data_IF_453323272254
#
_entry.id   IF_453323272254
#
_cell.length_a   1.000
_cell.length_b   1.000
_cell.length_c   1.000
_cell.angle_alpha   90.00
_cell.angle_beta   90.00
_cell.angle_gamma   90.00
#
_symmetry.space_group_name_H-M   'P 1'
#
loop_
_entity.id
_entity.type
_entity.pdbx_description
1 polymer ?
#
# COMPACT_ATOMS: atom_id res chain seq x y z
N UNK A 1 8.83 4.64 -7.11
CA UNK A 1 7.11 4.16 -6.74
C UNK A 1 6.28 3.99 -8.27
N UNK A 2 4.74 3.96 -8.02
CA UNK A 2 3.91 3.68 -9.26
C UNK A 2 3.47 5.65 -9.42
N UNK A 3 3.36 5.89 -10.85
CA UNK A 3 2.72 6.92 -11.07
C UNK A 3 1.18 6.96 -10.65
N UNK A 4 0.96 8.22 -9.90
CA UNK A 4 -0.68 8.97 -9.43
C UNK A 4 -1.54 8.08 -10.54
N UNK A 5 -1.20 8.69 -11.66
CA UNK A 5 -2.45 8.04 -13.03
C UNK A 5 -2.48 6.43 -12.92
N UNK A 6 -1.28 5.85 -12.91
CA UNK A 6 -1.78 4.36 -12.81
C UNK A 6 -2.37 3.49 -11.30
N UNK A 7 -1.94 4.40 -10.38
CA UNK A 7 -3.11 4.16 -8.87
C UNK A 7 -4.36 4.59 -9.40
N UNK A 8 -5.13 5.62 -9.65
CA UNK A 8 -6.19 6.77 -9.94
C UNK A 8 -6.69 5.56 -11.22
N UNK A 9 -6.20 4.90 -12.01
CA UNK A 9 -6.82 4.19 -12.92
C UNK A 9 -7.06 2.58 -12.60
N UNK A 10 -6.39 1.91 -11.91
CA UNK A 10 -6.25 0.42 -11.15
C UNK A 10 -7.36 0.59 -10.13
N UNK A 11 -6.91 1.60 -9.30
CA UNK A 11 -8.32 1.77 -7.94
C UNK A 11 -9.34 1.92 -8.54
N UNK A 12 -9.28 2.65 -9.40
CA UNK A 12 -11.08 2.82 -10.15
C UNK A 12 -11.36 1.79 -10.72
N UNK A 13 -11.05 1.02 -11.41
CA UNK A 13 -11.66 0.01 -11.93
C UNK A 13 -11.63 -1.31 -11.82
N UNK A 14 -11.21 -1.44 -10.60
CA UNK A 14 -10.86 -2.91 -9.45
C UNK A 14 -12.33 -2.21 -8.82
N UNK A 15 -12.26 -0.77 -8.09
CA UNK A 15 -13.55 -0.43 -7.27
C UNK A 15 -14.74 -0.83 -7.83
N UNK A 16 -15.21 -0.18 -9.61
CA UNK A 16 -16.31 -0.45 -10.39
C UNK A 16 -16.43 -2.29 -10.49
N UNK A 17 -14.96 -3.07 -10.42
CA UNK A 17 -15.79 -4.41 -10.21
C UNK A 17 -16.07 -5.22 -8.64
N UNK A 18 -15.92 -4.46 -7.67
CA UNK A 18 -15.72 -5.00 -6.49
C UNK A 18 -17.67 -4.51 -6.18
N UNK A 19 -17.57 -3.12 -6.68
CA UNK A 19 -19.20 -3.07 -6.54
C UNK A 19 -20.31 -3.74 -7.79
N UNK A 20 -19.67 -4.61 -8.45
CA UNK A 20 -20.27 -5.35 -9.12
C UNK A 20 -20.36 -6.51 -9.24
N UNK A 21 -19.63 -6.84 -7.91
CA UNK A 21 -19.70 -8.59 -7.56
C UNK A 21 -20.54 -8.04 -6.28
N UNK A 22 -20.51 -7.39 -5.76
CA UNK A 22 -21.40 -6.74 -4.78
C UNK A 22 -22.87 -5.95 -4.50
N UNK A 23 -23.05 -6.29 -5.82
CA UNK A 23 -24.43 -5.86 -6.17
C UNK A 23 -25.27 -7.35 -6.85
N UNK A 24 -26.28 -7.01 -7.09
CA UNK A 24 -27.63 -7.90 -7.81
C UNK A 24 -27.33 -7.99 -9.56
N UNK A 25 -26.25 -7.12 -10.06
CA UNK A 25 -26.28 -7.15 -11.66
C UNK A 25 -25.38 -8.24 -12.08
N UNK A 26 -25.24 -8.21 -13.46
CA UNK A 26 -24.60 -10.24 -13.67
C UNK A 26 -23.22 -9.07 -13.72
N UNK A 27 -22.20 -10.11 -13.54
CA UNK A 27 -21.11 -9.85 -13.48
C UNK A 27 -20.05 -9.95 -15.17
N UNK A 28 -20.25 -8.94 -15.99
CA UNK A 28 -19.80 -8.84 -17.06
C UNK A 28 -18.35 -7.79 -16.63
N UNK A 29 -17.32 -8.35 -17.46
CA UNK A 29 -16.37 -7.39 -17.77
C UNK A 29 -16.31 -6.62 -18.84
N UNK A 30 -15.76 -5.58 -18.90
CA UNK A 30 -15.73 -4.76 -20.25
C UNK A 30 -14.01 -4.83 -21.03
N UNK A 31 -14.50 -4.65 -21.76
CA UNK A 31 -13.03 -4.96 -22.73
C UNK A 31 -11.74 -4.20 -22.38
N UNK A 32 -12.94 -2.62 -22.61
CA UNK A 32 -11.88 -1.29 -22.46
C UNK A 32 -11.33 -1.38 -21.20
N UNK A 33 -12.08 -1.88 -20.01
CA UNK A 33 -11.14 -1.80 -18.43
C UNK A 33 -10.22 -2.59 -18.53
N UNK A 34 -10.26 -3.79 -19.41
CA UNK A 34 -8.66 -4.56 -19.10
C UNK A 34 -8.12 -4.08 -20.27
N UNK A 35 -8.04 -3.05 -21.17
CA UNK A 35 -7.30 -2.36 -22.03
C UNK A 35 -6.75 -1.36 -21.42
N UNK A 36 -7.62 -0.50 -20.82
CA UNK A 36 -7.05 0.71 -20.03
C UNK A 36 -5.97 0.14 -19.13
N UNK A 37 -6.13 -1.05 -18.43
CA UNK A 37 -5.38 -1.46 -17.24
C UNK A 37 -3.99 -1.80 -18.05
N UNK A 38 -3.71 -2.54 -19.09
CA UNK A 38 -2.99 -2.92 -19.95
C UNK A 38 -1.96 -1.76 -20.29
N UNK A 39 -3.10 -0.79 -20.81
CA UNK A 39 -2.29 0.47 -21.28
C UNK A 39 -1.35 1.50 -19.79
N UNK A 40 -2.22 1.38 -19.06
CA UNK A 40 -1.25 2.48 -17.93
C UNK A 40 0.01 1.43 -17.38
N UNK A 41 -0.14 0.02 -17.52
CA UNK A 41 1.00 -0.91 -17.19
C UNK A 41 1.06 -2.18 -17.35
N UNK A 42 1.68 -2.55 -18.34
CA UNK A 42 1.78 -3.81 -18.91
C UNK A 42 3.50 -4.71 -18.68
N UNK A 43 3.79 -5.71 -18.88
CA UNK A 43 5.14 -5.98 -19.03
C UNK A 43 4.85 -7.53 -20.12
N UNK A 44 4.33 -7.83 -21.22
CA UNK A 44 3.86 -8.14 -22.01
C UNK A 44 2.72 -8.99 -21.93
N UNK A 45 1.52 -8.38 -20.96
CA UNK A 45 0.18 -8.53 -21.34
C UNK A 45 0.56 -9.10 -19.79
N UNK A 46 -0.95 -9.21 -18.92
CA UNK A 46 -1.36 -10.13 -18.17
C UNK A 46 -1.16 -11.81 -18.02
N UNK A 47 -0.69 -11.78 -16.69
CA UNK A 47 -0.59 -13.31 -16.31
C UNK A 47 -1.54 -13.75 -15.48
N UNK A 48 -1.92 -14.65 -14.96
CA UNK A 48 -3.25 -15.75 -14.52
C UNK A 48 -2.29 -15.83 -13.13
N UNK A 49 -0.56 -14.99 -12.49
CA UNK A 49 -0.40 -15.19 -11.59
C UNK A 49 -0.10 -16.88 -11.23
N UNK A 50 -0.50 -16.65 -10.17
CA UNK A 50 -0.56 -18.10 -9.49
C UNK A 50 -1.71 -19.24 -9.09
N UNK A 51 -2.91 -17.86 -9.85
CA UNK A 51 -4.52 -18.98 -10.44
C UNK A 51 -4.38 -20.18 -10.49
N UNK A 52 -3.69 -20.50 -11.75
CA UNK A 52 -3.83 -21.88 -12.44
C UNK A 52 -3.20 -22.96 -11.44
N UNK A 53 -3.09 -23.92 -11.49
CA UNK A 53 -3.02 -25.19 -10.95
C UNK A 53 -1.30 -25.67 -12.09
N UNK A 54 -2.01 -25.30 -13.05
CA UNK A 54 -0.33 -25.55 -14.06
C UNK A 54 0.61 -24.57 -13.73
N UNK A 55 2.05 -24.96 -14.47
CA UNK A 55 3.02 -24.01 -14.50
C UNK A 55 3.08 -23.00 -15.11
N UNK A 56 2.98 -21.38 -14.38
CA UNK A 56 2.77 -20.40 -15.13
C UNK A 56 4.38 -19.84 -15.82
N UNK A 57 4.85 -19.96 -16.90
CA UNK A 57 6.02 -19.68 -17.71
C UNK A 57 5.18 -18.37 -18.18
N UNK A 58 4.77 -18.01 -18.14
CA UNK A 58 4.43 -16.32 -18.46
C UNK A 58 4.43 -15.23 -16.85
N UNK A 59 5.05 -15.82 -15.83
CA UNK A 59 5.06 -15.48 -14.66
C UNK A 59 6.26 -13.86 -15.10
N UNK A 60 7.33 -14.25 -15.55
CA UNK A 60 8.55 -12.91 -15.64
C UNK A 60 8.12 -12.70 -17.31
N UNK A 61 8.21 -11.57 -17.44
CA UNK A 61 8.24 -11.28 -18.93
C UNK A 61 10.03 -10.91 -19.22
N UNK A 62 10.70 -11.56 -19.57
CA UNK A 62 12.00 -11.40 -19.64
C UNK A 62 12.39 -10.82 -20.91
N UNK A 63 12.02 -10.69 -22.15
CA UNK A 63 12.42 -9.54 -22.82
C UNK A 63 12.34 -7.75 -22.68
N UNK A 64 11.51 -7.46 -21.62
CA UNK A 64 11.80 -6.35 -21.30
C UNK A 64 11.61 -5.78 -19.49
N UNK A 65 12.17 -5.02 -18.99
CA UNK A 65 12.17 -5.28 -17.23
C UNK A 65 11.16 -3.88 -17.04
N UNK A 66 10.53 -2.90 -17.88
CA UNK A 66 9.57 -1.97 -17.86
C UNK A 66 8.54 -1.58 -19.02
N UNK A 67 7.88 -0.59 -18.31
CA UNK A 67 6.13 -1.00 -19.44
C UNK A 67 6.40 -0.82 -20.83
N UNK A 68 5.83 -2.23 -21.28
CA UNK A 68 5.82 -2.18 -22.80
C UNK A 68 4.85 -1.39 -23.85
N UNK A 69 3.80 -0.90 -22.91
CA UNK A 69 3.02 -0.15 -23.80
C UNK A 69 1.62 -1.18 -24.63
N UNK A 70 1.08 -0.62 -25.26
CA UNK A 70 0.05 -1.74 -26.54
C UNK A 70 0.94 -1.48 -27.66
N UNK A 71 0.90 -2.90 -27.89
CA UNK A 71 1.54 -3.29 -29.47
C UNK A 71 0.45 -2.02 -30.89
N UNK A 72 0.90 -1.13 -30.86
CA UNK A 72 0.47 -0.34 -31.89
C UNK A 72 0.56 -0.54 -33.60
N UNK A 73 1.51 -1.09 -33.90
CA UNK A 73 1.95 -2.08 -35.44
C UNK A 73 3.51 -2.07 -35.95
N UNK A 74 3.64 -2.10 -36.88
CA UNK A 74 4.83 -2.58 -37.50
C UNK A 74 5.50 -0.75 -38.54
N UNK A 75 6.60 -0.40 -38.55
CA UNK A 75 7.12 0.77 -39.34
C UNK A 75 6.59 -0.42 -40.94
N UNK A 76 5.92 0.43 -41.57
CA UNK A 76 5.96 -0.10 -43.12
C UNK A 76 6.72 0.84 -43.79
N UNK A 77 7.09 1.90 -43.62
CA UNK A 77 7.99 3.20 -44.12
C UNK A 77 8.74 4.41 -43.29
N UNK A 78 9.90 4.74 -43.36
CA UNK A 78 10.31 5.65 -42.47
C UNK A 78 11.11 6.84 -43.26
N UNK A 79 10.89 7.79 -43.41
CA UNK A 79 11.48 9.17 -44.30
C UNK A 79 11.96 9.65 -42.93
N UNK A 80 13.54 9.70 -43.04
CA UNK A 80 14.73 10.02 -41.96
C UNK A 80 14.63 11.63 -41.87
N UNK A 81 14.53 12.02 -43.29
CA UNK A 81 14.69 13.45 -43.39
C UNK A 81 13.71 14.67 -42.76
N UNK A 82 12.13 13.93 -42.90
CA UNK A 82 11.25 14.43 -42.09
C UNK A 82 10.48 14.40 -41.04
N UNK A 83 11.23 12.58 -40.62
CA UNK A 83 11.05 12.48 -39.23
C UNK A 83 9.44 11.41 -39.29
N UNK A 84 9.01 10.70 -40.67
CA UNK A 84 7.88 10.44 -40.71
C UNK A 84 8.11 8.84 -40.61
N UNK A 85 7.35 8.28 -39.68
CA UNK A 85 6.77 6.65 -39.65
C UNK A 85 5.07 6.45 -40.38
N UNK A 86 5.51 5.91 -41.03
CA UNK A 86 3.85 5.00 -41.55
C UNK A 86 3.96 4.11 -41.25
N UNK A 87 2.88 3.62 -40.56
CA UNK A 87 2.26 1.64 -40.13
C UNK A 87 0.79 1.80 -40.43
N UNK A 88 0.30 0.80 -40.20
CA UNK A 88 -1.00 0.23 -39.84
C UNK A 88 -1.24 -0.35 -38.43
N UNK A 89 -2.37 0.32 -38.08
CA UNK A 89 -2.28 0.64 -36.74
C UNK A 89 -3.25 -0.62 -36.03
N UNK A 90 -2.87 -1.35 -35.34
CA UNK A 90 -3.83 -2.42 -34.16
C UNK A 90 -4.43 -1.33 -32.95
N UNK A 91 -3.82 -0.16 -32.71
CA UNK A 91 -4.75 0.42 -31.45
C UNK A 91 -5.31 1.87 -32.00
N UNK A 92 -6.01 2.43 -31.72
CA UNK A 92 -6.03 3.63 -31.95
C UNK A 92 -5.24 5.02 -31.15
N UNK A 93 -5.00 5.72 -31.57
CA UNK A 93 -3.80 6.66 -31.33
C UNK A 93 -4.39 8.13 -31.52
N UNK A 94 -4.36 9.24 -30.99
CA UNK A 94 -4.48 10.65 -30.97
C UNK A 94 -3.11 11.57 -30.46
N UNK A 95 -3.56 12.42 -30.96
CA UNK A 95 -2.74 13.49 -30.21
C UNK A 95 -2.27 13.65 -29.23
N UNK A 96 -1.42 13.70 -28.99
CA UNK A 96 -0.85 13.52 -27.44
C UNK A 96 -0.53 12.54 -26.78
N UNK A 97 -0.89 11.27 -27.59
CA UNK A 97 -0.59 10.10 -26.82
C UNK A 97 1.12 9.89 -27.17
N UNK A 98 1.52 9.11 -25.94
CA UNK A 98 2.87 8.39 -26.51
C UNK A 98 3.26 7.34 -27.03
N UNK A 99 4.73 7.63 -28.16
CA UNK A 99 4.76 6.18 -28.66
C UNK A 99 6.19 5.75 -28.33
N UNK A 100 6.80 4.26 -28.32
CA UNK A 100 8.04 4.05 -28.23
C UNK A 100 8.09 3.12 -29.53
N UNK A 101 9.25 2.93 -29.90
CA UNK A 101 9.73 1.95 -30.92
C UNK A 101 10.75 1.35 -30.74
N UNK A 102 10.69 0.20 -30.99
CA UNK A 102 11.50 -0.96 -30.32
C UNK A 102 12.79 -0.82 -30.18
N UNK A 103 13.71 0.01 -31.50
CA UNK A 103 14.96 0.09 -30.87
C UNK A 103 15.20 1.15 -29.67
N UNK A 104 14.52 1.79 -29.82
CA UNK A 104 14.75 3.03 -29.13
C UNK A 104 14.67 3.33 -27.34
N UNK A 105 15.52 3.83 -26.56
CA UNK A 105 15.52 4.31 -25.03
C UNK A 105 14.13 4.96 -24.60
N UNK A 106 13.37 5.78 -25.55
CA UNK A 106 12.71 6.86 -25.23
C UNK A 106 11.36 6.36 -25.70
N UNK A 107 10.34 7.68 -25.50
CA UNK A 107 9.13 7.74 -25.98
C UNK A 107 8.70 9.30 -26.25
N UNK A 108 8.00 8.93 -27.94
CA UNK A 108 7.65 10.21 -28.80
C UNK A 108 6.30 11.12 -28.25
N UNK A 109 6.16 11.57 -27.87
CA UNK A 109 4.43 12.42 -28.00
C UNK A 109 4.20 12.75 -29.21
N UNK A 110 3.28 11.94 -29.82
CA UNK A 110 2.31 11.98 -31.02
C UNK A 110 1.94 13.65 -31.32
N UNK A 111 3.11 14.81 -32.06
CA UNK A 111 2.34 15.77 -32.48
C UNK A 111 1.73 16.26 -33.75
N UNK A 112 1.83 15.09 -34.79
CA UNK A 112 1.91 15.37 -35.91
C UNK A 112 0.95 13.93 -36.29
N UNK A 113 0.06 13.94 -36.94
CA UNK A 113 -0.53 12.57 -37.36
C UNK A 113 -1.52 13.14 -38.42
N UNK A 114 -1.33 12.14 -39.57
CA UNK A 114 -2.10 12.02 -41.10
C UNK A 114 -2.32 10.83 -41.64
N UNK A 115 -3.57 11.27 -42.52
CA UNK A 115 -3.53 9.74 -43.13
C UNK A 115 -3.79 10.68 -45.06
N UNK A 116 -3.18 10.11 -45.58
CA UNK A 116 -2.94 10.64 -46.80
C UNK A 116 -2.57 11.85 -47.14
N UNK A 117 -1.56 12.62 -46.47
CA UNK A 117 -1.15 13.58 -46.00
C UNK A 117 -1.91 14.54 -45.52
N UNK A 118 -3.20 14.32 -44.92
CA UNK A 118 -4.15 14.85 -44.45
C UNK A 118 -3.89 14.82 -42.92
N UNK A 119 -3.84 16.25 -42.30
CA UNK A 119 -3.64 16.35 -40.91
C UNK A 119 -4.72 15.63 -40.30
N UNK A 120 -5.54 15.08 -39.19
CA UNK A 120 -6.05 14.21 -38.74
C UNK A 120 -5.85 14.02 -37.24
N UNK A 121 -6.85 14.17 -36.02
CA UNK A 121 -6.74 14.33 -34.64
C UNK A 121 -6.79 12.70 -34.29
N UNK A 122 -7.62 11.99 -35.00
CA UNK A 122 -8.39 10.40 -34.33
C UNK A 122 -7.91 9.42 -35.15
N UNK A 123 -7.95 8.11 -34.60
CA UNK A 123 -7.78 7.25 -35.39
C UNK A 123 -8.66 5.81 -34.92
N UNK A 124 -8.83 4.99 -35.97
CA UNK A 124 -9.30 3.55 -36.15
C UNK A 124 -8.38 2.75 -36.72
N UNK A 125 -9.01 1.54 -35.27
CA UNK A 125 -8.33 0.17 -36.04
C UNK A 125 -8.44 -0.04 -37.26
N UNK A 126 -6.74 -0.53 -38.21
CA UNK A 126 -6.38 -1.00 -39.21
C UNK A 126 -6.38 0.11 -39.98
N UNK A 127 -6.61 1.35 -39.47
CA UNK A 127 -5.65 2.71 -40.45
C UNK A 127 -4.26 2.82 -40.11
N UNK A 128 -4.35 3.32 -42.27
CA UNK A 128 -2.59 3.29 -42.43
C UNK A 128 -2.88 4.99 -42.10
N UNK A 129 -1.37 4.86 -40.95
CA UNK A 129 -1.26 6.63 -40.62
C UNK A 129 0.48 7.21 -41.01
N UNK A 130 0.11 8.10 -40.39
CA UNK A 130 1.56 9.20 -40.88
C UNK A 130 2.04 9.41 -39.31
N UNK A 131 2.98 8.86 -38.45
CA UNK A 131 3.16 9.78 -37.28
C UNK A 131 4.32 10.44 -37.46
N UNK A 132 4.37 11.93 -37.45
CA UNK A 132 5.46 12.89 -37.59
C UNK A 132 6.53 13.33 -36.67
N UNK A 133 7.31 14.05 -36.94
CA UNK A 133 8.55 14.42 -35.53
C UNK A 133 9.10 13.20 -34.95
N UNK A 134 9.36 11.99 -35.34
CA UNK A 134 10.03 10.70 -34.92
C UNK A 134 11.46 10.33 -35.32
N UNK A 135 12.43 11.08 -34.83
CA UNK A 135 14.10 10.82 -35.23
C UNK A 135 14.62 10.12 -34.08
N UNK A 136 15.23 8.97 -34.75
CA UNK A 136 16.09 8.10 -34.44
C UNK A 136 16.49 6.66 -35.13
N UNK A 137 17.14 5.77 -34.69
CA UNK A 137 17.61 4.52 -35.25
C UNK A 137 16.65 3.98 -35.78
N UNK A 138 15.83 4.39 -36.73
CA UNK A 138 13.94 3.34 -37.07
C UNK A 138 14.64 3.05 -38.43
N UNK A 139 14.01 1.70 -39.10
CA UNK A 139 14.02 0.70 -39.75
C UNK A 139 12.42 0.54 -39.76
N UNK A 140 12.39 0.28 -41.46
CA UNK A 140 11.63 -0.41 -41.56
C UNK A 140 11.51 -2.18 -40.96
N UNK A 141 10.18 -2.73 -40.56
CA UNK A 141 9.96 -3.65 -39.68
C UNK A 141 10.17 -3.57 -38.06
N UNK A 142 10.37 -2.26 -37.93
CA UNK A 142 10.32 -2.27 -36.55
C UNK A 142 8.77 -1.97 -35.53
N UNK A 143 9.44 -2.49 -34.68
CA UNK A 143 7.74 -2.31 -33.49
C UNK A 143 7.60 -1.82 -33.20
N UNK A 144 6.10 -0.66 -33.18
CA UNK A 144 5.42 0.79 -32.52
C UNK A 144 4.80 0.35 -31.04
N UNK A 145 5.41 0.79 -30.47
CA UNK A 145 3.72 0.42 -29.03
C UNK A 145 3.39 2.12 -28.37
N UNK A 146 2.09 2.09 -27.92
CA UNK A 146 1.34 3.12 -27.45
C UNK A 146 1.46 3.05 -26.00
N UNK A 147 2.54 3.83 -25.27
CA UNK A 147 3.40 3.93 -24.13
C UNK A 147 2.48 4.85 -23.16
N UNK A 148 1.35 5.80 -23.42
CA UNK A 148 0.52 6.39 -22.56
C UNK A 148 -0.29 6.89 -23.52
N UNK A 149 -1.53 6.71 -22.99
CA UNK A 149 -2.77 7.68 -23.79
C UNK A 149 -2.94 9.12 -23.06
N UNK A 150 -3.02 9.96 -23.58
CA UNK A 150 -3.41 11.26 -23.13
C UNK A 150 -4.77 11.29 -22.28
N UNK A 151 -5.76 10.86 -23.23
CA UNK A 151 -7.28 10.60 -22.67
C UNK A 151 -6.93 10.06 -20.97
N UNK A 152 -6.45 8.60 -21.00
CA UNK A 152 -5.94 7.78 -19.64
C UNK A 152 -5.79 9.04 -18.57
N UNK A 153 -4.62 9.50 -18.66
CA UNK A 153 -3.92 10.79 -17.97
C UNK A 153 -4.64 11.68 -17.16
N UNK A 154 -5.21 12.40 -18.86
CA UNK A 154 -5.88 13.53 -18.27
C UNK A 154 -7.10 13.27 -17.26
N UNK A 155 -8.08 11.87 -17.38
CA UNK A 155 -9.73 11.96 -16.98
C UNK A 155 -8.76 11.11 -15.59
N UNK A 156 -7.25 10.54 -15.61
CA UNK A 156 -6.99 10.29 -13.54
C UNK A 156 -6.54 11.08 -13.31
N UNK A 157 -5.87 12.12 -14.19
CA UNK A 157 -5.63 13.18 -13.14
C UNK A 157 -6.79 13.93 -12.70
N UNK A 158 -7.72 14.38 -13.58
CA UNK A 158 -8.80 15.49 -13.25
C UNK A 158 -9.26 14.44 -11.64
N UNK A 159 -9.62 12.68 -11.70
CA UNK A 159 -10.24 12.32 -10.61
C UNK A 159 -9.54 12.25 -8.94
N UNK A 160 -8.42 12.96 -9.01
CA UNK A 160 -7.76 13.37 -7.83
C UNK A 160 -7.20 14.80 -7.80
N UNK A 161 -7.33 15.61 -8.68
CA UNK A 161 -6.87 16.83 -8.70
C UNK A 161 -7.54 18.24 -7.66
N UNK A 162 -9.05 17.34 -7.46
CA UNK A 162 -9.56 18.36 -6.50
C UNK A 162 -10.66 17.50 -5.50
N UNK A 163 -10.64 17.41 -4.12
CA UNK A 163 -11.77 16.45 -3.49
C UNK A 163 -12.97 16.77 -4.14
N UNK A 164 -13.13 15.34 -4.65
CA UNK A 164 -14.51 14.78 -5.19
C UNK A 164 -15.45 14.73 -4.30
N UNK A 165 -15.12 13.97 -2.86
CA UNK A 165 -15.93 14.37 -1.78
C UNK A 165 -16.13 14.89 -0.95
N UNK A 166 -17.42 16.00 -0.21
CA UNK A 166 -17.04 16.55 0.27
C UNK A 166 -17.84 16.42 1.31
N UNK A 167 -17.47 16.73 2.26
CA UNK A 167 -18.37 16.11 3.56
C UNK A 167 -19.94 17.76 3.70
N UNK A 168 -20.92 17.45 4.01
CA UNK A 168 -21.89 18.16 4.11
C UNK A 168 -22.20 19.22 5.61
N UNK A 169 -22.01 20.41 5.50
CA UNK A 169 -21.72 20.84 6.40
C UNK A 169 -23.23 22.24 6.60
N UNK A 170 -23.67 22.59 7.90
CA UNK A 170 -24.37 23.62 8.26
C UNK A 170 -24.11 24.81 8.35
N UNK A 171 -23.99 26.28 8.10
CA UNK A 171 -23.57 27.52 8.78
C UNK A 171 -24.76 28.03 8.95
N UNK A 172 -24.80 28.82 10.43
CA UNK A 172 -25.51 29.85 10.75
C UNK A 172 -24.03 31.18 10.53
N UNK A 173 -24.47 32.35 9.43
CA UNK A 173 -23.62 33.68 9.96
C UNK A 173 -24.63 34.52 10.52
N UNK A 174 -23.99 35.52 11.92
CA UNK A 174 -24.35 36.49 12.38
C UNK A 174 -23.76 37.91 11.92
N UNK A 175 -24.72 38.84 11.75
CA UNK A 175 -24.33 39.92 11.37
C UNK A 175 -24.84 41.41 11.73
N UNK A 176 -24.63 41.72 13.20
CA UNK A 176 -25.34 42.22 13.81
C UNK A 176 -24.80 43.67 13.97
N UNK A 177 -25.34 44.79 14.55
CA UNK A 177 -24.81 46.04 14.67
C UNK A 177 -24.03 46.31 16.30
N UNK A 178 -22.67 46.41 16.58
CA UNK A 178 -21.98 46.64 17.65
C UNK A 178 -21.50 45.10 17.96
N UNK A 179 -21.64 44.03 17.26
CA UNK A 179 -21.30 43.11 17.41
C UNK A 179 -20.61 42.34 16.28
N UNK A 180 -19.30 41.39 16.81
CA UNK A 180 -18.40 41.02 16.18
C UNK A 180 -18.73 39.73 15.23
N UNK A 181 -18.70 39.71 13.68
CA UNK A 181 -19.10 39.18 12.82
C UNK A 181 -18.90 37.66 12.99
N UNK A 182 -19.81 36.87 13.63
CA UNK A 182 -19.82 35.56 13.88
C UNK A 182 -20.54 34.27 12.75
N UNK A 183 -19.76 33.30 13.10
CA UNK A 183 -20.19 32.18 12.58
C UNK A 183 -20.37 30.90 13.06
N UNK A 184 -21.07 30.39 12.91
CA UNK A 184 -21.70 28.77 13.71
C UNK A 184 -21.74 27.88 12.38
N UNK A 185 -20.89 26.55 12.97
CA UNK A 185 -21.10 25.31 11.43
C UNK A 185 -21.47 24.16 12.58
N UNK A 186 -22.19 23.68 12.44
CA UNK A 186 -22.92 22.13 12.62
C UNK A 186 -22.78 21.41 11.55
N UNK A 187 -22.51 19.79 12.10
CA UNK A 187 -22.38 18.97 11.50
C UNK A 187 -23.99 18.58 10.30
N UNK A 188 -24.14 18.33 9.29
CA UNK A 188 -25.63 18.17 8.26
C UNK A 188 -25.38 16.46 7.88
N UNK A 189 -24.34 15.57 8.65
CA UNK A 189 -24.53 13.94 8.36
C UNK A 189 -24.27 13.73 9.37
N UNK A 190 -23.92 12.05 9.37
CA UNK A 190 -23.83 10.82 10.67
C UNK A 190 -22.28 10.62 10.73
N UNK A 191 -21.80 11.22 10.14
CA UNK A 191 -20.23 10.68 9.92
C UNK A 191 -19.34 11.02 11.67
N UNK A 192 -18.57 9.75 12.23
CA UNK A 192 -18.14 9.75 13.38
C UNK A 192 -17.37 11.08 14.12
N UNK A 193 -16.52 11.31 12.74
CA UNK A 193 -15.43 12.08 13.06
C UNK A 193 -16.20 13.57 13.21
N UNK A 194 -17.93 13.94 12.59
CA UNK A 194 -18.19 14.91 12.59
C UNK A 194 -19.42 14.92 14.25
N UNK A 195 -19.34 13.80 14.09
CA UNK A 195 -20.90 14.00 15.49
C UNK A 195 -20.83 14.93 16.20
N UNK A 196 -21.62 15.80 16.35
CA UNK A 196 -21.54 16.57 18.06
C UNK A 196 -21.15 17.95 17.18
N UNK A 197 -20.38 18.13 16.23
CA UNK A 197 -19.86 19.29 15.86
C UNK A 197 -20.44 20.41 16.29
N UNK A 198 -19.90 21.19 16.73
CA UNK A 198 -20.61 22.61 16.76
C UNK A 198 -19.36 23.49 17.42
N UNK A 199 -18.75 24.43 16.18
CA UNK A 199 -17.97 25.36 16.43
C UNK A 199 -18.51 26.84 16.17
N UNK A 200 -18.33 27.74 16.95
CA UNK A 200 -18.40 29.21 16.76
C UNK A 200 -17.12 29.69 16.78
N UNK A 201 -17.00 30.80 16.00
CA UNK A 201 -16.23 31.26 15.69
C UNK A 201 -16.38 33.23 15.48
N UNK A 202 -15.98 33.78 16.22
CA UNK A 202 -16.16 35.27 16.50
C UNK A 202 -14.57 36.04 16.04
N UNK A 203 -15.05 36.99 14.43
CA UNK A 203 -14.00 37.53 13.95
C UNK A 203 -14.16 39.01 14.65
N UNK A 204 -12.89 39.56 15.05
CA UNK A 204 -12.75 40.87 15.86
C UNK A 204 -13.27 42.16 15.14
N UNK A 205 -13.95 41.68 14.29
CA UNK A 205 -14.28 42.74 13.30
C UNK A 205 -16.15 43.12 13.38
N UNK A 206 -16.12 45.09 14.17
CA UNK A 206 -17.89 44.86 13.94
C UNK A 206 -18.09 45.52 13.12
N UNK A 207 -19.26 45.08 12.56
CA UNK A 207 -19.69 46.31 11.11
C UNK A 207 -19.95 46.93 11.31
N UNK A 208 -20.07 48.35 9.86
CA UNK A 208 -20.48 49.36 9.81
C UNK A 208 -22.10 49.80 9.63
N UNK A 209 -22.34 51.16 9.40
CA UNK A 209 -23.58 51.14 9.38
C UNK A 209 -23.50 51.97 7.66
N UNK A 210 -24.36 51.31 7.05
CA UNK A 210 -24.36 51.72 5.16
C UNK A 210 -24.70 53.07 5.37
N UNK A 211 -23.73 53.69 4.40
CA UNK A 211 -23.84 54.89 3.75
C UNK A 211 -25.24 54.63 2.70
N UNK A 212 -24.25 53.84 1.66
CA UNK A 212 -25.09 53.72 -0.07
C UNK A 212 -25.68 53.02 -0.49
N UNK A 213 -24.91 51.74 0.10
CA UNK A 213 -25.10 49.80 0.00
C UNK A 213 -25.00 48.96 1.43
N UNK A 214 -26.60 48.65 1.96
CA UNK A 214 -26.30 47.89 2.91
C UNK A 214 -25.78 46.18 1.86
N UNK A 215 -24.97 45.71 3.20
CA UNK A 215 -24.67 44.24 2.78
C UNK A 215 -25.76 43.61 2.39
N UNK A 216 -25.57 42.78 1.43
CA UNK A 216 -26.98 41.84 0.94
C UNK A 216 -26.79 40.19 1.54
N UNK A 217 -27.89 39.63 1.78
CA UNK A 217 -27.63 38.28 2.27
C UNK A 217 -26.94 37.10 0.96
N UNK A 218 -27.40 37.68 -0.39
CA UNK A 218 -27.51 36.73 -1.65
C UNK A 218 -25.15 36.75 -1.82
N UNK A 219 -25.02 38.01 -1.15
CA UNK A 219 -23.53 38.49 -1.74
C UNK A 219 -22.84 37.72 0.05
N UNK A 220 -23.44 37.71 1.12
CA UNK A 220 -22.95 36.24 2.17
C UNK A 220 -22.97 35.27 1.95
N UNK A 221 -24.02 34.65 0.98
CA UNK A 221 -24.34 33.15 0.85
C UNK A 221 -23.16 32.82 -0.33
N UNK A 222 -22.60 33.89 -1.56
CA UNK A 222 -21.93 33.80 -2.26
C UNK A 222 -20.46 33.79 -1.57
N UNK A 223 -20.23 34.61 -1.20
CA UNK A 223 -18.85 33.98 -0.18
C UNK A 223 -18.50 33.04 0.48
N UNK A 224 -19.30 32.67 1.65
CA UNK A 224 -19.13 31.81 2.61
C UNK A 224 -19.08 30.58 1.98
N UNK A 225 -20.04 29.54 0.92
CA UNK A 225 -20.19 28.46 -0.27
C UNK A 225 -19.07 28.64 -1.00
N UNK A 226 -18.02 29.20 -0.86
CA UNK A 226 -16.68 29.12 -1.60
C UNK A 226 -15.56 28.00 -0.71
N UNK A 227 -15.89 26.80 -1.25
CA UNK A 227 -15.51 25.81 -0.60
C UNK A 227 -15.09 24.73 -1.82
N UNK A 228 -14.60 25.35 -2.43
CA UNK A 228 -13.87 24.16 -3.66
C UNK A 228 -12.46 23.79 -3.32
N UNK A 229 -11.43 24.81 -2.40
CA UNK A 229 -10.14 24.08 -1.97
C UNK A 229 -10.30 22.96 -0.60
N UNK A 230 -11.56 23.09 -0.20
CA UNK A 230 -11.59 22.70 1.48
C UNK A 230 -12.27 21.20 1.30
N UNK A 231 -12.41 19.84 2.08
CA UNK A 231 -13.20 18.63 2.38
C UNK A 231 -14.52 19.23 2.21
N UNK A 232 -15.05 20.46 2.46
CA UNK A 232 -16.22 20.61 3.12
C UNK A 232 -17.41 21.41 1.55
N UNK A 233 -18.54 21.01 1.78
CA UNK A 233 -19.68 22.29 1.59
C UNK A 233 -20.44 22.46 2.26
N UNK A 234 -21.71 23.35 2.18
CA UNK A 234 -22.73 24.04 3.12
C UNK A 234 -23.78 23.83 2.71
N UNK A 235 -24.73 22.78 3.20
CA UNK A 235 -25.48 22.37 2.28
C UNK A 235 -27.09 23.35 2.75
N UNK A 236 -26.90 24.10 4.07
CA UNK A 236 -27.87 24.73 4.55
C UNK A 236 -26.61 26.29 5.42
N UNK A 237 -27.15 27.18 4.69
CA UNK A 237 -26.57 28.63 4.85
C UNK A 237 -28.01 29.21 5.50
N UNK A 238 -28.09 29.67 6.82
CA UNK A 238 -28.74 30.58 7.56
C UNK A 238 -27.76 32.01 7.67
N UNK A 239 -28.42 33.20 7.69
CA UNK A 239 -28.15 34.66 7.65
C UNK A 239 -28.99 35.30 8.96
N UNK A 240 -28.33 35.59 9.35
CA UNK A 240 -28.92 36.65 10.71
C UNK A 240 -28.72 37.93 10.52
N UNK A 241 -29.16 38.42 9.86
CA UNK A 241 -28.97 39.99 9.16
C UNK A 241 -29.26 40.95 9.78
N UNK A 242 -28.57 42.61 10.28
CA UNK A 242 -29.21 43.37 10.93
C UNK A 242 -29.19 44.22 9.69
N UNK A 243 -30.97 45.43 9.81
CA UNK A 243 -31.00 46.07 8.67
C UNK A 243 -30.03 47.13 8.41
N UNK A 244 -29.26 47.90 7.52
CA UNK A 244 -28.48 48.82 7.35
C UNK A 244 -27.19 48.64 7.63
N UNK A 245 -26.27 47.39 7.56
CA UNK A 245 -25.14 47.22 8.08
C UNK A 245 -24.22 46.96 6.74
N UNK A 246 -23.02 47.30 6.92
CA UNK A 246 -22.28 47.61 6.27
C UNK A 246 -20.88 46.48 6.27
N UNK A 247 -20.07 45.66 5.68
CA UNK A 247 -18.67 45.36 5.88
C UNK A 247 -17.97 46.16 4.46
N UNK A 248 -16.85 46.67 4.64
CA UNK A 248 -15.90 47.38 3.88
C UNK A 248 -15.08 46.57 2.89
N UNK A 249 -14.96 45.45 3.41
CA UNK A 249 -14.42 44.65 2.75
C UNK A 249 -14.73 43.00 2.89
N UNK A 250 -15.42 42.57 1.65
CA UNK A 250 -15.35 41.09 1.28
C UNK A 250 -14.60 39.99 2.27
N UNK A 251 -13.10 40.33 1.78
CA UNK A 251 -12.40 39.61 2.68
C UNK A 251 -12.44 39.11 3.81
N UNK A 252 -13.66 39.87 4.79
CA UNK A 252 -13.67 39.35 6.10
C UNK A 252 -14.98 38.37 6.03
N UNK A 253 -15.35 37.78 5.16
CA UNK A 253 -16.23 37.01 5.05
C UNK A 253 -15.13 35.61 4.45
N UNK A 254 -14.30 35.91 3.72
CA UNK A 254 -13.19 34.75 3.30
C UNK A 254 -12.74 34.41 4.56
N UNK A 255 -12.00 35.25 5.22
CA UNK A 255 -11.29 34.84 6.11
C UNK A 255 -12.19 34.23 7.43
N UNK A 256 -13.02 34.06 7.86
CA UNK A 256 -14.07 34.16 8.30
C UNK A 256 -14.79 32.55 7.88
N UNK A 257 -15.01 32.29 6.86
CA UNK A 257 -15.16 30.79 6.33
C UNK A 257 -13.79 29.93 6.48
N UNK A 258 -12.48 30.76 6.46
CA UNK A 258 -11.26 29.46 6.48
C UNK A 258 -11.05 29.35 7.32
N UNK A 259 -10.47 30.31 8.26
CA UNK A 259 -10.35 29.81 9.84
C UNK A 259 -11.51 28.59 10.16
N UNK A 260 -12.67 29.25 10.00
CA UNK A 260 -14.02 28.31 10.52
C UNK A 260 -13.52 26.94 10.14
N UNK A 261 -13.51 26.74 8.77
CA UNK A 261 -13.25 25.56 8.17
C UNK A 261 -11.61 25.23 8.49
N UNK A 262 -10.72 25.65 9.04
CA UNK A 262 -9.33 25.00 9.84
C UNK A 262 -9.99 24.70 11.36
N UNK A 263 -11.21 25.40 11.90
CA UNK A 263 -11.55 24.73 12.78
C UNK A 263 -12.24 23.25 12.89
N UNK A 264 -13.19 23.19 11.83
CA UNK A 264 -13.64 21.49 11.85
C UNK A 264 -12.63 20.58 11.44
N UNK A 265 -11.92 21.14 10.76
CA UNK A 265 -10.58 20.02 10.64
C UNK A 265 -10.06 19.69 11.88
N UNK A 266 -9.16 20.66 12.93
CA UNK A 266 -9.04 20.26 13.97
C UNK A 266 -9.88 19.66 14.98
N UNK A 267 -11.23 20.40 14.54
CA UNK A 267 -12.50 19.06 15.26
C UNK A 267 -12.56 17.98 15.03
N UNK A 268 -12.16 17.48 13.44
CA UNK A 268 -12.28 15.77 13.34
C UNK A 268 -10.88 15.17 13.40
N UNK A 269 -9.70 16.40 13.53
CA UNK A 269 -8.76 15.61 13.91
C UNK A 269 -8.84 15.06 15.05
N UNK A 270 -9.54 15.66 16.22
CA UNK A 270 -9.33 15.22 17.87
C UNK A 270 -10.41 14.37 17.92
N UNK A 271 -11.47 14.01 16.88
CA UNK A 271 -12.59 13.25 16.81
C UNK A 271 -11.81 11.89 16.80
N UNK A 272 -10.46 11.92 15.48
CA UNK A 272 -9.92 10.19 15.06
C UNK A 272 -8.97 10.23 15.89
N UNK A 273 -9.24 9.63 17.47
CA UNK A 273 -8.25 9.46 18.33
C UNK A 273 -7.92 7.41 17.86
N UNK A 274 -6.25 7.31 17.62
CA UNK A 274 -6.48 5.85 17.88
C UNK A 274 -6.29 6.22 19.36
N UNK A 275 -7.41 5.39 20.08
CA UNK A 275 -6.44 4.85 21.29
C UNK A 275 -5.93 3.79 21.40
N UNK A 276 -4.24 4.45 21.35
CA UNK A 276 -2.99 3.96 21.90
C UNK A 276 -3.30 3.62 23.42
N UNK A 277 -3.88 2.40 23.53
CA UNK A 277 -4.03 1.85 25.05
C UNK A 277 -2.58 1.60 25.06
N UNK A 278 -1.56 2.67 25.68
CA UNK A 278 -0.43 2.00 25.92
C UNK A 278 -0.59 1.18 27.19
N UNK A 279 0.09 0.34 27.57
CA UNK A 279 -0.22 -0.14 28.37
C UNK A 279 0.66 0.63 29.58
N UNK A 280 -0.10 0.94 30.89
CA UNK A 280 0.27 1.61 31.96
C UNK A 280 2.03 2.01 32.06
N UNK A 281 2.89 2.39 31.60
CA UNK A 281 3.54 2.71 32.29
C UNK A 281 3.81 4.76 32.02
N UNK A 282 4.19 5.12 34.06
CA UNK A 282 4.31 6.21 34.23
C UNK A 282 5.79 6.34 33.47
N UNK A 283 5.70 7.17 32.09
CA UNK A 283 7.06 7.91 31.36
C UNK A 283 7.19 9.35 31.30
N UNK A 284 7.62 10.07 32.46
CA UNK A 284 7.81 10.90 32.01
C UNK A 284 8.74 11.82 30.83
N UNK A 285 7.69 12.36 30.20
CA UNK A 285 8.16 13.12 28.60
C UNK A 285 9.33 13.95 28.67
N UNK A 286 9.86 14.65 29.89
CA UNK A 286 10.74 15.20 30.30
C UNK A 286 12.04 14.57 30.19
N UNK A 287 12.33 13.23 30.23
CA UNK A 287 13.39 12.38 30.49
C UNK A 287 14.19 11.78 29.11
N UNK A 288 14.25 12.53 27.98
CA UNK A 288 14.20 11.98 26.91
C UNK A 288 15.26 12.59 25.31
N UNK A 289 15.97 13.38 25.88
CA UNK A 289 17.22 14.21 25.08
C UNK A 289 18.33 14.22 25.86
N UNK A 290 18.82 14.28 27.33
CA UNK A 290 19.83 14.42 28.49
C UNK A 290 19.65 13.17 28.69
N UNK A 291 18.78 12.26 28.89
CA UNK A 291 18.93 10.88 29.50
C UNK A 291 19.17 10.23 28.37
N UNK A 292 19.00 10.21 27.14
CA UNK A 292 19.35 10.02 25.55
C UNK A 292 21.01 9.92 25.53
N UNK A 293 21.26 10.91 25.65
CA UNK A 293 22.79 11.71 25.36
C UNK A 293 24.01 10.64 26.95
N UNK A 294 22.94 10.84 27.98
CA UNK A 294 23.81 9.99 28.87
C UNK A 294 23.78 8.39 28.64
N UNK A 295 22.61 8.10 28.37
CA UNK A 295 22.37 6.61 28.04
C UNK A 295 23.51 5.66 27.01
N UNK A 296 23.53 6.87 25.66
CA UNK A 296 24.46 6.67 25.11
C UNK A 296 25.84 6.87 24.99
N UNK A 297 26.31 7.42 26.26
CA UNK A 297 27.93 7.26 26.77
C UNK A 297 27.83 6.30 28.03
N UNK A 298 27.09 6.12 28.39
CA UNK A 298 27.21 5.21 29.50
C UNK A 298 27.36 3.46 29.01
N UNK A 299 26.89 3.46 27.73
CA UNK A 299 26.59 2.09 27.37
C UNK A 299 28.20 1.57 26.22
N UNK A 300 28.68 2.19 26.41
CA UNK A 300 30.82 1.67 26.23
C UNK A 300 31.09 0.94 27.37
N UNK A 301 30.04 0.44 28.36
CA UNK A 301 30.22 -0.42 29.13
C UNK A 301 29.04 -2.26 28.70
N UNK A 302 29.88 -2.49 28.03
CA UNK A 302 29.19 -4.00 27.62
C UNK A 302 29.05 -4.73 28.61
N UNK A 303 29.61 -4.62 29.81
CA UNK A 303 29.78 -5.48 31.23
C UNK A 303 28.41 -6.42 31.21
N UNK A 304 27.17 -5.65 31.61
CA UNK A 304 26.33 -6.25 31.87
C UNK A 304 24.91 -6.63 31.32
N UNK A 305 25.48 -6.86 29.75
CA UNK A 305 24.19 -6.62 29.27
C UNK A 305 24.01 -8.98 29.07
N UNK A 306 22.93 -9.42 29.32
CA UNK A 306 22.36 -10.75 29.59
C UNK A 306 23.11 -11.60 27.80
N UNK A 307 23.99 -12.43 27.46
CA UNK A 307 24.13 -12.92 26.24
C UNK A 307 23.15 -13.11 25.93
N UNK A 308 22.92 -12.85 24.23
CA UNK A 308 21.83 -13.09 23.50
C UNK A 308 21.82 -14.97 23.25
N UNK A 309 20.61 -15.35 23.36
CA UNK A 309 20.13 -16.52 23.08
C UNK A 309 20.88 -16.96 21.52
N UNK A 310 21.02 -18.36 21.26
CA UNK A 310 21.15 -18.28 19.60
C UNK A 310 20.10 -19.24 19.46
N UNK A 311 19.95 -19.12 18.07
CA UNK A 311 18.56 -19.73 17.15
C UNK A 311 19.17 -20.04 16.63
N UNK A 312 19.56 -21.59 15.65
CA UNK A 312 19.99 -21.70 14.38
C UNK A 312 18.85 -22.66 13.42
N UNK A 313 18.49 -22.01 12.35
CA UNK A 313 17.60 -23.14 11.26
C UNK A 313 18.68 -24.00 10.79
N UNK A 314 18.11 -25.42 11.08
CA UNK A 314 19.03 -26.00 10.03
C UNK A 314 17.80 -26.75 8.54
N UNK A 315 18.30 -25.41 7.71
CA UNK A 315 17.59 -25.79 6.24
C UNK A 315 17.98 -26.78 5.85
N UNK A 316 19.58 -27.32 5.58
CA UNK A 316 19.57 -28.67 5.23
C UNK A 316 19.96 -29.49 6.71
N UNK A 317 19.59 -30.36 6.41
CA UNK A 317 20.56 -31.56 7.62
C UNK A 317 21.07 -32.74 6.48
N UNK A 318 22.50 -32.91 7.12
CA UNK A 318 23.56 -33.95 6.07
C UNK A 318 23.38 -35.06 7.16
N UNK A 319 22.76 -36.35 6.29
CA UNK A 319 23.17 -37.69 7.22
C UNK A 319 24.45 -38.22 7.70
N UNK A 320 25.38 -37.50 6.03
CA UNK A 320 27.09 -37.81 6.89
C UNK A 320 27.74 -36.80 8.31
N UNK A 321 26.67 -35.70 8.75
CA UNK A 321 27.48 -34.88 9.59
C UNK A 321 26.90 -35.32 10.89
N UNK A 322 28.12 -35.33 11.82
CA UNK A 322 27.69 -35.76 12.90
C UNK A 322 27.16 -34.34 14.29
N UNK A 323 25.84 -34.44 14.26
CA UNK A 323 25.29 -33.60 15.18
C UNK A 323 25.28 -33.32 16.39
N UNK A 324 25.78 -34.27 16.95
CA UNK A 324 26.48 -34.60 18.40
C UNK A 324 27.52 -33.48 19.05
N UNK A 325 28.13 -33.10 18.07
CA UNK A 325 29.44 -32.13 18.47
C UNK A 325 28.86 -30.30 17.82
N UNK A 326 27.54 -30.11 17.63
CA UNK A 326 26.59 -29.10 17.88
C UNK A 326 27.09 -28.62 19.34
N UNK A 327 27.37 -27.20 19.65
CA UNK A 327 27.58 -27.05 20.94
C UNK A 327 27.56 -25.35 21.01
N UNK A 328 27.10 -24.93 22.16
CA UNK A 328 26.62 -23.05 22.23
C UNK A 328 25.43 -22.43 21.60
N UNK A 329 24.67 -23.45 21.38
CA UNK A 329 23.02 -23.45 20.51
C UNK A 329 22.21 -23.70 21.75
N UNK A 330 20.68 -22.20 21.84
CA UNK A 330 19.98 -22.27 22.35
C UNK A 330 18.43 -23.19 22.39
N UNK A 331 17.95 -22.90 20.96
CA UNK A 331 17.16 -22.75 19.97
C UNK A 331 17.46 -23.60 18.38
N UNK A 332 17.17 -24.60 18.16
CA UNK A 332 16.99 -25.02 16.98
C UNK A 332 15.56 -25.21 15.89
N UNK A 333 15.51 -24.67 14.69
CA UNK A 333 14.61 -24.64 14.11
C UNK A 333 14.81 -25.69 12.88
N UNK A 334 13.66 -27.23 12.92
CA UNK A 334 14.31 -27.50 11.80
C UNK A 334 12.82 -27.92 11.13
N UNK A 335 12.78 -27.32 9.63
CA UNK A 335 11.76 -27.68 8.91
C UNK A 335 11.50 -29.26 9.00
N UNK A 336 9.48 -29.07 9.12
CA UNK A 336 8.97 -30.48 8.98
C UNK A 336 9.06 -31.67 8.51
N UNK A 337 9.30 -31.17 7.20
CA UNK A 337 9.81 -32.55 6.20
C UNK A 337 10.55 -33.52 6.58
N UNK A 338 11.64 -32.82 7.76
CA UNK A 338 12.93 -33.89 8.27
C UNK A 338 12.45 -34.76 9.25
N UNK A 339 11.34 -34.55 9.97
CA UNK A 339 10.24 -35.15 11.26
C UNK A 339 9.53 -36.11 10.21
N UNK A 340 9.66 -35.95 8.92
CA UNK A 340 8.32 -37.20 8.55
C UNK A 340 8.87 -38.47 7.87
N UNK A 341 10.41 -37.98 7.68
CA UNK A 341 11.60 -39.13 7.26
C UNK A 341 11.96 -39.65 7.78
N UNK A 342 11.82 -40.74 8.00
CA UNK A 342 12.72 -41.64 9.01
C UNK A 342 14.20 -42.11 8.98
N UNK A 343 14.57 -41.24 7.98
CA UNK A 343 16.09 -41.55 7.92
C UNK A 343 16.46 -40.63 8.65
N UNK A 344 15.92 -39.27 9.01
CA UNK A 344 16.62 -38.43 9.84
C UNK A 344 16.05 -38.93 11.61
N UNK A 345 15.67 -40.07 12.04
CA UNK A 345 15.11 -39.98 13.37
C UNK A 345 16.25 -40.22 14.79
N UNK A 346 17.48 -40.85 14.13
CA UNK A 346 18.78 -41.05 15.24
C UNK A 346 19.03 -39.06 14.92
N UNK A 347 19.21 -38.74 14.26
CA UNK A 347 20.07 -37.30 13.78
C UNK A 347 18.68 -36.21 15.07
N UNK A 348 17.49 -36.44 14.69
CA UNK A 348 16.17 -35.49 15.39
C UNK A 348 16.38 -36.03 16.76
N UNK A 349 16.50 -36.96 16.99
CA UNK A 349 16.03 -38.01 18.80
C UNK A 349 17.65 -36.87 19.32
N UNK A 350 18.88 -37.18 18.66
CA UNK A 350 20.13 -36.21 19.78
C UNK A 350 19.94 -35.10 19.52
N UNK A 351 19.51 -34.37 18.42
CA UNK A 351 19.08 -32.60 18.48
C UNK A 351 18.22 -32.44 19.36
N UNK A 352 17.08 -32.85 19.39
CA UNK A 352 15.96 -32.18 20.36
C UNK A 352 15.98 -32.88 21.92
N UNK A 353 17.27 -33.74 22.22
CA UNK A 353 17.46 -34.24 23.43
C UNK A 353 18.27 -32.72 24.06
N UNK A 354 19.31 -32.36 22.96
CA UNK A 354 20.05 -31.22 23.39
C UNK A 354 19.80 -30.07 23.50
N UNK A 355 19.02 -29.98 22.72
CA UNK A 355 18.59 -28.26 22.14
C UNK A 355 17.24 -27.78 22.23
N UNK A 356 16.76 -26.68 22.56
CA UNK A 356 15.12 -26.68 22.28
C UNK A 356 14.82 -26.07 20.86
N UNK A 357 13.72 -27.91 20.43
CA UNK A 357 13.56 -27.42 19.41
C UNK A 357 12.53 -27.17 18.97
N UNK A 358 12.33 -26.37 17.62
CA UNK A 358 10.62 -25.78 16.88
C UNK A 358 11.08 -26.61 15.79
N UNK A 359 9.54 -26.91 15.53
CA UNK A 359 9.02 -27.27 13.93
C UNK A 359 8.97 -26.28 13.38
N UNK A 360 9.99 -26.07 12.24
CA UNK A 360 9.40 -24.89 10.96
C UNK A 360 9.02 -25.22 10.02
N UNK A 361 7.64 -24.39 9.91
CA UNK A 361 6.56 -25.03 9.64
C UNK A 361 6.94 -24.23 7.44
N UNK A 362 6.39 -24.49 6.76
CA UNK A 362 6.74 -23.92 5.36
C UNK A 362 5.77 -22.34 5.51
N UNK A 363 6.37 -21.81 4.45
CA UNK A 363 6.12 -20.26 3.88
C UNK A 363 4.93 -20.43 3.20
N UNK A 364 4.53 -21.12 2.23
CA UNK A 364 3.63 -21.59 1.34
C UNK A 364 2.52 -22.97 1.58
N UNK A 365 1.07 -23.00 2.05
CA UNK A 365 0.66 -23.83 2.61
C UNK A 365 -0.31 -24.35 0.85
N UNK A 366 -0.28 -25.43 0.81
CA UNK A 366 -1.09 -26.31 -0.16
C UNK A 366 -1.68 -27.53 0.53
N UNK A 367 -2.66 -27.80 -0.24
CA UNK A 367 -3.88 -29.02 0.23
C UNK A 367 -2.70 -30.11 0.82
N UNK A 368 -1.73 -30.73 -0.11
CA UNK A 368 -0.76 -31.86 0.60
C UNK A 368 0.23 -31.62 1.78
N UNK A 369 0.20 -30.14 1.66
CA UNK A 369 1.44 -29.89 2.84
C UNK A 369 0.22 -29.59 4.28
N UNK A 370 -1.10 -29.33 4.19
CA UNK A 370 -1.67 -29.65 5.04
C UNK A 370 -1.90 -31.18 5.48
N UNK A 371 -2.61 -31.77 4.50
CA UNK A 371 -2.70 -33.52 4.99
C UNK A 371 -1.81 -33.72 5.56
N UNK A 372 -0.22 -33.27 5.04
CA UNK A 372 1.03 -34.08 5.90
C UNK A 372 1.45 -33.85 7.03
N UNK A 373 1.06 -32.60 7.39
CA UNK A 373 1.22 -31.77 8.83
C UNK A 373 0.19 -32.44 9.49
N UNK A 374 -1.09 -32.49 9.45
CA UNK A 374 -1.89 -33.50 10.23
C UNK A 374 -2.03 -34.72 10.76
N UNK A 375 -1.33 -35.21 9.66
CA UNK A 375 -0.90 -36.53 9.82
C UNK A 375 0.16 -37.51 10.32
N UNK A 376 1.08 -36.20 10.70
CA UNK A 376 2.33 -36.54 11.65
C UNK A 376 2.36 -35.40 12.63
N UNK A 377 2.14 -34.30 12.41
CA UNK A 377 2.43 -33.20 13.97
C UNK A 377 2.33 -33.68 15.11
N UNK A 378 1.19 -34.48 15.33
CA UNK A 378 1.35 -35.09 16.81
C UNK A 378 2.00 -36.54 17.10
N UNK A 379 1.98 -37.12 15.97
CA UNK A 379 3.19 -38.04 16.32
C UNK A 379 4.45 -37.63 16.27
N UNK A 380 4.70 -36.56 15.95
CA UNK A 380 5.84 -36.36 16.08
C UNK A 380 6.62 -35.45 17.36
N UNK A 381 5.30 -34.36 17.94
CA UNK A 381 5.76 -33.86 19.20
C UNK A 381 5.30 -34.79 20.38
N UNK A 382 5.14 -35.70 20.27
CA UNK A 382 4.96 -36.89 20.98
C UNK A 382 6.29 -37.85 20.73
N UNK A 383 6.93 -38.10 19.78
CA UNK A 383 7.73 -39.09 19.55
C UNK A 383 9.30 -37.84 19.96
N UNK A 384 9.43 -36.37 19.91
CA UNK A 384 10.66 -36.12 20.16
C UNK A 384 10.35 -34.91 21.03
N UNK A 385 11.09 -34.13 21.72
CA UNK A 385 10.80 -33.50 22.35
C UNK A 385 11.00 -31.90 22.06
N UNK A 386 9.62 -31.63 21.62
CA UNK A 386 9.60 -30.20 20.62
C UNK A 386 8.97 -29.19 21.51
N UNK A 387 9.96 -27.85 21.40
CA UNK A 387 9.31 -26.88 22.16
C UNK A 387 8.32 -25.98 21.86
N UNK A 388 8.11 -26.04 20.50
CA UNK A 388 6.78 -25.58 19.53
C UNK A 388 7.56 -25.05 18.16
N UNK A 389 6.82 -24.21 17.67
CA UNK A 389 6.29 -24.13 16.16
C UNK A 389 6.95 -22.68 15.74
N UNK A 390 7.92 -22.40 14.59
CA UNK A 390 8.17 -21.82 14.09
C UNK A 390 7.19 -21.57 12.92
N UNK A 391 6.23 -20.42 12.87
CA UNK A 391 4.86 -20.05 11.56
C UNK A 391 5.84 -19.26 10.37
N UNK A 392 5.30 -19.41 9.80
CA UNK A 392 5.56 -18.62 8.20
C UNK A 392 4.02 -17.60 7.72
N UNK A 393 3.37 -17.87 7.94
CA UNK A 393 2.06 -17.33 8.06
C UNK A 393 0.94 -17.39 9.22
N UNK A 394 0.24 -16.34 9.06
CA UNK A 394 -1.45 -16.33 9.66
C UNK A 394 -1.76 -17.48 9.44
N UNK A 395 -1.74 -17.91 8.68
CA UNK A 395 -2.86 -18.86 8.38
C UNK A 395 -2.44 -20.60 8.88
N UNK A 396 -1.07 -20.54 9.08
CA UNK A 396 -0.58 -21.42 10.03
C UNK A 396 -1.17 -21.67 12.03
N UNK A 397 -1.40 -20.51 12.17
CA UNK A 397 -1.98 -20.28 13.36
C UNK A 397 -2.85 -20.99 13.30
N UNK A 398 -4.16 -21.01 12.50
CA UNK A 398 -5.40 -21.84 12.37
C UNK A 398 -5.19 -23.39 12.33
N UNK A 399 -3.69 -24.16 11.15
CA UNK A 399 -3.61 -25.41 11.45
C UNK A 399 -2.73 -25.85 12.90
N UNK A 400 -2.09 -25.00 13.73
CA UNK A 400 -1.92 -25.30 15.03
C UNK A 400 -3.13 -25.23 16.06
N UNK A 401 -3.94 -24.46 16.39
CA UNK A 401 -5.19 -24.78 16.90
C UNK A 401 -6.13 -25.85 16.20
N UNK A 402 -6.64 -26.01 14.84
CA UNK A 402 -7.18 -27.53 14.48
C UNK A 402 -6.71 -29.09 14.93
N UNK A 403 -5.41 -28.56 15.45
CA UNK A 403 -4.81 -29.76 16.40
C UNK A 403 -4.61 -30.08 17.86
N UNK A 404 -3.93 -28.81 17.91
CA UNK A 404 -3.75 -28.85 19.83
C UNK A 404 -4.75 -27.38 20.20
N UNK A 405 -5.76 -28.07 21.68
CA UNK A 405 -5.71 -27.42 22.32
C UNK A 405 -5.03 -26.86 23.30
N UNK A 406 -5.01 -25.25 23.62
CA UNK A 406 -4.57 -25.02 24.42
C UNK A 406 -2.92 -25.05 24.07
N UNK A 407 -2.86 -24.50 22.69
CA UNK A 407 -1.38 -24.45 21.82
C UNK A 407 -0.17 -23.68 22.89
N UNK A 408 -0.44 -22.37 23.03
CA UNK A 408 0.08 -21.92 23.59
C UNK A 408 0.52 -21.99 25.28
N UNK A 409 -0.18 -23.10 25.87
CA UNK A 409 0.31 -23.80 26.81
C UNK A 409 1.25 -24.68 27.15
N UNK A 410 1.29 -25.34 26.25
CA UNK A 410 2.34 -26.38 25.56
C UNK A 410 3.23 -26.23 24.89
N UNK A 411 3.15 -24.89 23.53
CA UNK A 411 4.20 -24.57 22.80
C UNK A 411 4.50 -23.41 22.43
N UNK A 412 5.48 -22.86 22.46
CA UNK A 412 6.03 -21.49 22.12
C UNK A 412 5.63 -21.61 21.17
N UNK A 413 5.01 -20.05 20.36
CA UNK A 413 5.00 -20.40 18.84
C UNK A 413 5.70 -18.76 18.35
N UNK A 414 6.36 -18.54 17.30
CA UNK A 414 7.58 -17.89 17.09
C UNK A 414 7.25 -17.54 15.48
N UNK A 415 6.75 -16.17 15.57
CA UNK A 415 6.18 -15.62 13.86
C UNK A 415 7.92 -15.28 13.07
N UNK A 416 8.14 -15.67 12.62
CA UNK A 416 9.25 -15.92 11.72
C UNK A 416 9.27 -14.52 10.64
N UNK A 417 10.61 -14.34 10.28
CA UNK A 417 10.76 -13.07 9.52
C UNK A 417 10.08 -12.73 8.18
N UNK A 418 9.09 -13.43 8.02
CA UNK A 418 7.97 -13.76 6.67
C UNK A 418 7.12 -13.41 7.04
N UNK A 419 6.99 -12.90 8.26
CA UNK A 419 6.21 -11.60 8.64
C UNK A 419 5.96 -10.66 8.41
N UNK A 420 7.27 -10.17 8.05
CA UNK A 420 7.36 -8.85 7.64
C UNK A 420 6.82 -7.88 8.73
N UNK A 421 7.30 -7.81 9.81
CA UNK A 421 7.23 -7.26 11.11
C UNK A 421 7.49 -5.44 10.94
N UNK A 422 7.11 -4.38 10.63
CA UNK A 422 7.93 -3.14 10.26
C UNK A 422 7.89 -2.10 11.32
N UNK A 423 6.68 -2.41 12.31
CA UNK A 423 5.61 -1.31 13.64
C UNK A 423 5.74 -2.07 14.40
N UNK A 424 5.25 -1.20 15.43
CA UNK A 424 4.48 -1.65 17.01
C UNK A 424 3.73 -2.52 16.90
N UNK A 425 2.57 -1.49 15.76
CA UNK A 425 1.10 -2.34 15.41
C UNK A 425 0.77 -3.66 15.50
N UNK A 426 2.09 -4.37 14.09
CA UNK A 426 2.11 -5.39 13.97
C UNK A 426 2.63 -6.45 15.00
N UNK A 427 3.44 -6.13 15.97
CA UNK A 427 4.13 -6.84 17.09
C UNK A 427 2.85 -6.91 18.13
N UNK A 428 1.60 -5.86 18.29
CA UNK A 428 0.71 -5.77 19.16
C UNK A 428 -0.25 -7.09 18.74
N UNK A 429 -0.38 -7.09 17.09
CA UNK A 429 -1.42 -7.67 16.75
C UNK A 429 -1.21 -9.47 16.78
N UNK A 430 0.68 -9.52 16.51
CA UNK A 430 0.81 -11.14 17.23
C UNK A 430 1.35 -11.21 18.62
N UNK A 431 0.98 -10.28 19.73
CA UNK A 431 0.61 -10.40 20.90
C UNK A 431 -0.79 -11.28 20.92
N UNK A 432 -1.46 -10.39 20.29
CA UNK A 432 -3.12 -10.69 20.38
C UNK A 432 -3.26 -12.00 20.09
N UNK A 433 -2.45 -12.47 19.03
CA UNK A 433 -2.62 -14.24 18.40
C UNK A 433 -1.90 -14.80 19.45
N UNK A 434 -1.62 -14.59 20.88
CA UNK A 434 -0.59 -15.21 21.42
C UNK A 434 1.13 -15.84 20.75
N UNK A 435 1.06 -15.18 20.25
CA UNK A 435 2.90 -15.48 19.49
C UNK A 435 3.69 -15.19 20.77
N UNK A 436 4.94 -15.86 20.90
CA UNK A 436 5.62 -16.14 22.47
C UNK A 436 7.25 -14.97 21.87
N UNK A 437 6.66 -15.16 20.62
CA UNK A 437 8.54 -14.11 20.09
C UNK A 437 8.19 -14.12 18.12
N UNK A 438 8.66 -13.06 17.96
CA UNK A 438 8.77 -13.10 16.15
C UNK A 438 10.32 -12.29 15.70
N UNK A 439 10.68 -12.53 14.46
CA UNK A 439 11.36 -12.57 13.78
C UNK A 439 11.95 -11.25 13.52
N UNK A 440 12.80 -10.42 13.49
CA UNK A 440 12.65 -9.00 12.68
C UNK A 440 12.75 -9.38 11.26
N UNK A 441 12.37 -7.84 10.59
CA UNK A 441 12.58 -8.46 9.20
C UNK A 441 13.82 -7.85 8.60
N UNK A 442 14.13 -8.79 7.59
CA UNK A 442 15.54 -8.49 7.31
C UNK A 442 16.05 -7.15 6.39
N UNK A 443 14.90 -6.63 5.98
CA UNK A 443 14.59 -5.31 5.11
C UNK A 443 13.93 -4.38 5.59
N UNK A 444 14.42 -4.22 7.24
CA UNK A 444 13.95 -3.29 8.23
C UNK A 444 15.02 -1.96 7.90
N UNK A 445 15.08 -0.91 7.88
CA UNK A 445 16.15 0.07 8.39
C UNK A 445 16.16 0.30 9.13
N UNK A 446 17.31 1.01 9.56
CA UNK A 446 18.12 1.22 11.02
C UNK A 446 17.55 1.79 12.12
N UNK A 447 16.59 3.02 11.89
CA UNK A 447 15.31 3.41 12.63
C UNK A 447 13.96 2.65 12.96
N UNK A 448 13.59 1.74 11.70
CA UNK A 448 12.67 0.73 12.32
C UNK A 448 13.44 -0.42 13.45
N UNK A 449 14.52 -0.67 13.06
CA UNK A 449 14.70 -1.88 14.06
C UNK A 449 15.12 -1.07 15.07
N UNK A 450 15.89 0.21 15.17
CA UNK A 450 16.09 0.55 16.61
C UNK A 450 14.84 0.41 17.35
N UNK A 451 13.61 1.28 17.09
CA UNK A 451 12.41 1.26 17.12
C UNK A 451 11.51 0.01 17.64
N UNK A 452 11.94 -1.03 17.08
CA UNK A 452 10.98 -2.28 17.40
C UNK A 452 11.92 -2.90 18.55
N UNK A 453 13.79 -2.71 18.41
CA UNK A 453 14.19 -3.31 19.74
C UNK A 453 14.15 -2.35 21.02
N UNK A 454 13.70 -1.21 20.85
CA UNK A 454 13.33 -0.72 22.35
C UNK A 454 11.59 -0.79 22.47
N UNK A 455 11.19 -1.72 21.75
CA UNK A 455 10.01 -2.02 22.33
C UNK A 455 9.65 -3.26 22.74
N UNK A 456 9.51 -3.44 24.02
CA UNK A 456 9.54 -4.21 24.84
C UNK A 456 8.33 -5.21 24.96
N UNK A 457 6.85 -5.20 24.08
CA UNK A 457 5.99 -6.18 24.53
C UNK A 457 6.22 -7.72 23.92
N UNK A 458 7.01 -8.01 23.28
CA UNK A 458 7.12 -9.32 22.50
C UNK A 458 8.22 -9.29 22.59
N UNK A 459 9.03 -10.78 22.78
CA UNK A 459 10.24 -11.12 22.41
C UNK A 459 10.68 -11.05 21.02
N UNK A 460 12.10 -10.96 20.85
CA UNK A 460 12.50 -10.75 19.36
C UNK A 460 13.62 -11.23 19.00
N UNK A 461 14.15 -11.76 17.64
CA UNK A 461 14.99 -12.44 17.03
C UNK A 461 15.39 -11.57 16.31
N UNK A 462 16.71 -11.36 15.37
CA UNK A 462 17.17 -10.59 14.78
C UNK A 462 18.53 -11.79 13.65
N UNK A 463 18.17 -11.72 12.43
CA UNK A 463 18.61 -12.84 11.75
C UNK A 463 19.97 -11.82 11.56
N UNK A 464 21.50 -12.64 12.03
CA UNK A 464 22.97 -12.26 12.03
C UNK A 464 23.26 -12.86 11.09
N UNK A 465 23.24 -13.79 10.24
CA UNK A 465 24.20 -14.94 9.84
C UNK A 465 23.01 -15.86 9.37
N UNK A 466 23.29 -16.23 7.31
CA UNK A 466 22.48 -17.25 7.22
C UNK A 466 22.45 -16.81 5.29
N UNK A 467 21.99 -17.77 4.75
CA UNK A 467 21.17 -17.42 3.30
C UNK A 467 19.83 -17.49 3.76
N UNK A 468 19.20 -16.11 3.41
CA UNK A 468 17.96 -15.68 3.33
C UNK A 468 17.36 -16.51 2.34
N UNK A 469 16.58 -17.02 2.32
CA UNK A 469 15.46 -17.21 0.37
C UNK A 469 15.26 -15.93 -0.23
N UNK A 470 15.65 -15.74 -1.34
CA UNK A 470 14.99 -14.61 -2.16
C UNK A 470 13.64 -14.93 -2.73
N UNK A 471 13.63 -15.70 -2.90
CA UNK A 471 11.94 -16.25 -3.58
C UNK A 471 11.60 -17.60 -3.23
N UNK A 472 10.32 -17.93 -3.10
CA UNK A 472 9.39 -19.18 -2.88
C UNK A 472 8.83 -19.15 -4.01
N UNK A 473 9.05 -20.65 -4.74
CA UNK A 473 8.07 -20.68 -6.26
C UNK A 473 7.67 -22.40 -5.97
N UNK A 474 6.71 -22.29 -6.37
CA UNK A 474 5.90 -23.84 -6.58
C UNK A 474 6.32 -24.89 -7.81
N UNK A 475 6.90 -24.01 -8.55
CA UNK A 475 7.79 -24.30 -10.41
C UNK A 475 9.22 -23.97 -10.57
N UNK A 476 10.33 -24.82 -11.29
CA UNK A 476 11.13 -24.61 -11.09
C UNK A 476 11.71 -23.46 -12.62
N UNK A 477 11.20 -22.26 -12.42
CA UNK A 477 12.03 -21.58 -13.68
C UNK A 477 12.76 -22.21 -15.08
N UNK A 478 13.68 -23.10 -14.86
CA UNK A 478 14.75 -23.69 -15.16
C UNK A 478 14.49 -25.03 -15.99
N UNK A 479 13.50 -26.10 -15.07
CA UNK A 479 13.35 -27.12 -15.81
C UNK A 479 12.69 -27.33 -17.13
N UNK A 480 13.38 -27.52 -18.28
CA UNK A 480 12.76 -27.44 -19.16
C UNK A 480 12.09 -28.73 -19.44
N UNK A 481 10.88 -28.95 -20.01
CA UNK A 481 10.25 -29.99 -19.58
C UNK A 481 10.74 -31.21 -21.39
#
# INVERSE_FOLDING_TARGET
>A
MKSPEYVATVTKIYRKYIDLAMSNEPYIIDSNDKKELLQVFNRGMFSSGHFSNTPNKNLVFKDKPNHMGLFLGTVQKYNKNKGYITLKLKEPINIGDKVSVEKESGSYTISELMENKNNIRETKVNQIVTIGRIKGSISSGDKVYKISSKYITTTANESYKSENRKVSLNCNVIIKKSCPVTIKITSCNDLLEYKNLDITYQMPYIPEDAKNRPLDKETIIRQISKTNSTPYKFENINIDLDENVYLPKLSILNELRRISLENVVDYAISQIHRTYTSPSSNINKNDTIEDMRIFAQNKTNLSNCIPPKISVLLNIINLDFDYSKLKNIDNLYIPLKYFINKKYENILKTLTKKFDTYIYLPTILKGNYKNLFYSNAKNTVQNYKIKGFVISNIGNIKLLHDLFTDLNTHFKVIANYTFNVFNSNSVLELKKLDISKFTLSPESDKNTLLNLCNYNYLQKELIVYGKIPLLNMNYCLLRRK
#
